data_IF_748071125029
#
_entry.id   IF_748071125029
#
_cell.length_a   1.000
_cell.length_b   1.000
_cell.length_c   1.000
_cell.angle_alpha   90.00
_cell.angle_beta   90.00
_cell.angle_gamma   90.00
#
_symmetry.space_group_name_H-M   'P 1'
#
loop_
_entity.id
_entity.type
_entity.pdbx_description
1 polymer ?
#
# COMPACT_ATOMS: atom_id res chain seq x y z
N UNK A 1 -3.97 -26.71 4.82
CA UNK A 1 -3.46 -25.39 5.15
C UNK A 1 -4.33 -24.77 6.42
N UNK A 2 -4.58 -24.49 7.52
CA UNK A 2 -5.37 -24.16 8.35
C UNK A 2 -5.83 -22.34 8.57
N UNK A 3 -6.77 -22.05 8.19
CA UNK A 3 -7.33 -20.58 8.04
C UNK A 3 -7.03 -19.84 9.41
N UNK A 4 -7.32 -20.35 10.29
CA UNK A 4 -6.59 -20.10 11.70
C UNK A 4 -5.12 -19.44 11.75
N UNK A 5 -4.20 -19.62 11.15
CA UNK A 5 -3.10 -19.32 10.86
C UNK A 5 -2.65 -18.24 10.05
N UNK A 6 -4.23 -17.74 9.40
CA UNK A 6 -3.90 -16.37 8.76
C UNK A 6 -4.60 -15.20 9.56
N UNK A 7 -5.19 -15.15 10.77
CA UNK A 7 -5.97 -14.51 11.19
C UNK A 7 -5.00 -13.98 12.56
N UNK A 8 -4.43 -15.26 13.12
CA UNK A 8 -3.98 -14.91 14.87
C UNK A 8 -2.67 -15.34 14.99
N UNK A 9 -1.76 -15.42 14.06
CA UNK A 9 -0.41 -16.00 14.00
C UNK A 9 0.28 -14.33 13.59
N UNK A 10 1.35 -13.29 14.06
CA UNK A 10 2.03 -12.83 13.52
C UNK A 10 3.14 -13.46 12.39
N UNK A 11 3.00 -14.43 11.75
CA UNK A 11 3.22 -15.44 10.81
C UNK A 11 2.34 -16.14 9.77
N UNK A 12 1.63 -15.27 9.21
CA UNK A 12 1.21 -15.49 8.13
C UNK A 12 2.26 -15.85 7.07
N UNK A 13 2.56 -16.94 6.33
CA UNK A 13 3.23 -16.94 5.18
C UNK A 13 2.62 -16.56 3.96
N UNK A 14 2.64 -15.16 3.80
CA UNK A 14 2.36 -14.38 2.57
C UNK A 14 3.72 -14.90 2.04
N UNK A 15 3.14 -15.16 0.70
CA UNK A 15 4.48 -15.53 0.03
C UNK A 15 5.23 -14.41 0.24
N UNK A 16 6.62 -15.09 0.11
CA UNK A 16 7.82 -14.93 0.74
C UNK A 16 8.05 -13.14 0.57
N UNK A 17 7.36 -12.49 1.61
CA UNK A 17 8.12 -11.15 2.49
C UNK A 17 8.73 -10.63 1.10
N UNK A 18 8.59 -9.64 -0.17
CA UNK A 18 9.21 -9.27 -0.80
C UNK A 18 10.69 -8.31 -0.24
N UNK A 19 11.42 -9.38 0.30
CA UNK A 19 12.85 -8.95 0.45
C UNK A 19 12.89 -7.10 0.08
N UNK A 20 12.90 -6.24 1.38
CA UNK A 20 12.87 -5.14 1.42
C UNK A 20 14.11 -4.81 0.19
N UNK A 21 13.84 -3.81 -0.89
CA UNK A 21 14.56 -3.70 -2.23
C UNK A 21 15.80 -2.80 -1.69
N UNK A 22 17.19 -3.69 -1.76
CA UNK A 22 18.17 -2.85 -1.68
C UNK A 22 18.43 -1.70 -2.66
N UNK A 23 18.64 -0.67 -1.50
CA UNK A 23 18.52 0.59 -1.94
C UNK A 23 19.63 1.15 -2.81
N UNK A 24 19.15 2.33 -3.95
CA UNK A 24 20.87 2.54 -4.42
C UNK A 24 21.89 2.96 -3.60
N UNK A 25 23.05 2.84 -4.40
CA UNK A 25 24.08 3.16 -3.69
C UNK A 25 24.20 4.68 -3.52
N UNK A 26 25.00 4.81 -2.27
CA UNK A 26 25.25 7.05 -1.99
C UNK A 26 25.51 7.50 -3.41
N UNK A 27 26.15 6.90 -3.99
CA UNK A 27 27.24 7.38 -5.13
C UNK A 27 25.76 7.95 -6.67
N UNK A 28 25.02 7.04 -6.38
CA UNK A 28 23.94 7.27 -7.67
C UNK A 28 23.27 7.93 -6.89
N UNK A 29 22.83 8.08 -5.54
CA UNK A 29 21.91 9.51 -4.79
C UNK A 29 22.72 10.23 -5.21
N UNK A 30 23.71 10.42 -5.16
CA UNK A 30 24.16 12.03 -4.71
C UNK A 30 24.51 12.40 -6.44
N UNK A 31 24.63 11.75 -7.13
CA UNK A 31 24.72 12.08 -9.02
C UNK A 31 23.39 12.74 -9.16
N UNK A 32 21.64 11.80 -8.82
CA UNK A 32 20.62 11.94 -8.91
C UNK A 32 20.12 13.59 -8.02
N UNK A 33 20.77 13.72 -7.32
CA UNK A 33 20.44 15.05 -6.36
C UNK A 33 21.21 16.21 -7.43
N UNK A 34 22.34 16.01 -8.16
CA UNK A 34 22.70 17.01 -9.24
C UNK A 34 22.16 16.92 -10.34
N UNK A 35 21.24 15.94 -10.60
CA UNK A 35 20.73 16.47 -12.10
C UNK A 35 20.84 15.24 -12.87
N UNK A 36 22.15 14.23 -12.15
CA UNK A 36 22.49 13.14 -13.39
C UNK A 36 21.62 12.56 -13.92
N UNK A 37 21.27 12.52 -15.34
CA UNK A 37 20.16 11.71 -16.41
C UNK A 37 20.45 9.92 -16.08
N UNK A 38 21.42 9.61 -16.15
CA UNK A 38 21.56 8.17 -15.89
C UNK A 38 21.40 7.53 -14.28
N UNK A 39 21.96 8.82 -13.17
CA UNK A 39 21.47 8.18 -11.84
C UNK A 39 20.09 8.22 -11.97
N UNK A 40 19.00 9.53 -12.91
CA UNK A 40 17.69 9.31 -12.58
C UNK A 40 17.47 8.54 -12.73
N UNK A 41 17.45 7.86 -14.05
CA UNK A 41 17.32 6.61 -14.63
C UNK A 41 16.74 5.29 -13.77
N UNK A 42 18.49 5.45 -13.01
CA UNK A 42 18.31 4.43 -11.98
C UNK A 42 17.70 4.14 -11.07
N UNK A 43 17.04 5.49 -10.47
CA UNK A 43 16.38 5.69 -9.54
C UNK A 43 15.15 5.28 -9.88
N UNK A 44 14.29 5.43 -11.02
CA UNK A 44 13.06 5.15 -11.62
C UNK A 44 13.09 3.71 -11.94
N UNK A 45 13.97 3.37 -12.66
CA UNK A 45 14.19 1.59 -12.63
C UNK A 45 13.73 0.66 -11.30
N UNK A 46 14.61 1.52 -10.47
CA UNK A 46 14.45 1.19 -8.87
C UNK A 46 13.03 1.32 -8.52
N UNK A 47 12.51 2.17 -8.39
CA UNK A 47 11.48 2.17 -7.41
C UNK A 47 10.18 2.37 -8.27
N UNK A 48 9.56 2.25 -9.75
CA UNK A 48 8.79 2.31 -10.26
C UNK A 48 7.52 1.09 -10.13
N UNK A 49 8.14 0.11 -10.02
CA UNK A 49 7.41 -1.25 -9.34
C UNK A 49 6.75 -1.58 -8.50
N UNK A 50 7.84 -1.00 -6.72
CA UNK A 50 6.99 -0.76 -5.53
C UNK A 50 5.77 0.90 -5.95
N UNK A 51 6.35 1.61 -7.03
CA UNK A 51 5.68 2.99 -6.87
C UNK A 51 3.88 2.78 -7.38
N UNK A 52 4.19 1.80 -8.26
CA UNK A 52 3.24 1.28 -9.36
C UNK A 52 2.36 0.54 -8.17
N UNK A 53 2.64 -0.51 -7.51
CA UNK A 53 2.31 -1.43 -7.02
C UNK A 53 1.65 -0.88 -5.82
N UNK A 54 2.42 0.21 -5.05
CA UNK A 54 1.46 1.03 -3.59
C UNK A 54 0.02 1.59 -4.55
N UNK A 55 0.38 2.36 -5.50
CA UNK A 55 -0.62 3.29 -6.34
C UNK A 55 -1.76 2.33 -6.68
N UNK A 56 -1.68 1.53 -7.05
CA UNK A 56 -2.69 0.08 -7.73
C UNK A 56 -3.43 -0.26 -6.76
N UNK A 57 -2.65 -0.55 -5.50
CA UNK A 57 -3.32 -1.18 -4.44
C UNK A 57 -4.52 0.16 -3.79
N UNK A 58 -3.95 1.57 -3.74
CA UNK A 58 -4.33 2.34 -2.81
C UNK A 58 -5.45 2.64 -3.52
N UNK A 59 -5.47 2.90 -5.08
CA UNK A 59 -6.76 3.31 -6.00
C UNK A 59 -7.79 1.87 -6.67
N UNK A 60 -7.73 0.92 -6.16
CA UNK A 60 -8.21 -0.32 -6.49
C UNK A 60 -9.97 0.47 -6.26
N UNK A 61 -10.43 0.26 -7.38
CA UNK A 61 -12.27 -0.16 -7.68
C UNK A 61 -12.01 1.23 -7.46
N UNK A 62 -11.17 2.43 -7.43
CA UNK A 62 -11.75 3.84 -7.67
C UNK A 62 -10.68 4.23 -8.86
N UNK A 63 -9.92 3.66 -9.35
CA UNK A 63 -9.17 4.68 -10.31
C UNK A 63 -8.76 3.81 -11.84
N UNK A 64 -8.58 4.14 -12.81
CA UNK A 64 -8.36 3.49 -13.86
C UNK A 64 -7.20 3.07 -14.00
N UNK A 65 -6.78 2.04 -14.83
CA UNK A 65 -4.71 2.06 -14.97
C UNK A 65 -3.83 3.21 -15.61
N UNK A 66 -4.95 4.15 -16.43
CA UNK A 66 -4.04 5.40 -16.65
C UNK A 66 -4.04 6.03 -15.02
N UNK A 67 -4.92 6.58 -14.85
CA UNK A 67 -5.08 7.15 -13.15
C UNK A 67 -3.74 7.37 -12.62
N UNK A 68 -3.44 5.30 -12.35
CA UNK A 68 -2.43 5.03 -11.59
C UNK A 68 -1.01 5.18 -12.42
N UNK A 69 -0.91 5.46 -13.10
CA UNK A 69 0.31 5.91 -14.25
C UNK A 69 0.52 6.98 -14.42
N UNK A 70 -0.07 8.17 -14.48
CA UNK A 70 -0.12 9.55 -14.45
C UNK A 70 0.37 9.65 -13.14
N UNK A 71 -0.59 9.15 -11.61
CA UNK A 71 0.18 9.08 -10.49
C UNK A 71 1.42 8.87 -10.00
N UNK A 72 1.70 7.89 -11.19
CA UNK A 72 3.28 7.30 -10.59
C UNK A 72 4.08 8.02 -11.11
N UNK A 73 3.89 8.88 -12.77
CA UNK A 73 4.72 9.49 -13.43
C UNK A 73 4.56 11.04 -12.32
N UNK A 74 3.87 11.17 -11.62
CA UNK A 74 3.78 12.97 -11.04
C UNK A 74 4.39 12.58 -9.65
N UNK A 75 4.45 11.14 -9.14
CA UNK A 75 5.29 11.03 -8.04
C UNK A 75 6.56 11.37 -8.05
N UNK A 76 7.22 10.54 -9.45
CA UNK A 76 8.92 10.60 -10.09
C UNK A 76 9.46 12.47 -10.03
N UNK A 77 8.32 12.79 -10.72
CA UNK A 77 8.00 14.56 -10.98
C UNK A 77 8.52 15.50 -9.58
N UNK A 78 7.95 14.73 -8.57
CA UNK A 78 7.70 15.58 -6.94
C UNK A 78 8.75 14.92 -6.61
N UNK A 79 9.69 13.63 -6.59
CA UNK A 79 10.81 13.21 -6.34
C UNK A 79 11.90 13.38 -6.65
N UNK A 80 11.92 14.27 -7.93
CA UNK A 80 12.77 14.77 -8.66
C UNK A 80 13.63 16.20 -8.52
N UNK A 81 11.79 16.74 -8.03
CA UNK A 81 11.84 18.22 -7.39
C UNK A 81 12.49 18.46 -5.87
N UNK A 82 11.87 17.11 -5.24
CA UNK A 82 12.22 17.45 -4.09
C UNK A 82 13.77 16.35 -3.46
N UNK A 83 14.66 16.09 -4.21
CA UNK A 83 15.57 14.83 -3.94
C UNK A 83 16.83 15.62 -3.94
N UNK A 84 17.20 17.15 -4.36
CA UNK A 84 18.30 18.08 -3.55
C UNK A 84 18.33 17.70 -2.10
N UNK A 85 16.84 18.15 -1.81
CA UNK A 85 16.67 18.52 -0.36
C UNK A 85 16.76 16.71 0.66
N UNK A 86 16.96 15.52 -0.24
CA UNK A 86 16.73 14.65 0.27
C UNK A 86 18.06 14.10 1.38
N UNK A 87 18.08 14.01 2.53
CA UNK A 87 18.93 13.59 3.55
C UNK A 87 19.80 12.46 3.33
N UNK A 88 20.32 11.88 3.20
CA UNK A 88 21.25 10.42 2.45
C UNK A 88 21.78 10.04 3.73
N UNK A 89 21.88 10.86 5.13
CA UNK A 89 22.47 9.97 6.07
C UNK A 89 20.85 10.20 7.24
N UNK A 90 19.93 10.74 6.33
CA UNK A 90 18.72 11.13 7.57
C UNK A 90 18.37 9.96 7.85
N UNK A 91 17.13 10.18 9.01
CA UNK A 91 16.43 9.02 9.54
C UNK A 91 15.31 8.12 8.99
N UNK A 92 15.30 8.47 7.45
CA UNK A 92 14.30 7.84 6.44
C UNK A 92 15.45 7.01 5.34
N UNK A 93 15.16 5.60 4.69
CA UNK A 93 15.35 5.28 3.88
C UNK A 93 15.08 6.08 2.16
N UNK A 94 15.91 5.78 1.54
CA UNK A 94 15.15 6.61 0.07
C UNK A 94 13.87 6.31 -0.21
N UNK A 95 13.85 4.56 -0.29
CA UNK A 95 12.57 3.57 -0.70
C UNK A 95 11.51 4.12 0.30
N UNK A 96 11.26 4.64 1.84
CA UNK A 96 10.69 5.18 2.94
C UNK A 96 10.19 6.78 2.16
N UNK A 97 10.63 7.62 1.49
CA UNK A 97 10.83 9.03 1.25
C UNK A 97 10.16 8.65 0.15
N UNK A 98 10.12 8.17 -1.00
CA UNK A 98 9.35 7.71 -2.80
C UNK A 98 8.29 7.28 -1.91
N UNK A 99 8.11 6.54 -1.48
CA UNK A 99 6.31 5.61 -0.73
C UNK A 99 5.76 6.82 0.19
N UNK A 100 6.65 7.14 0.51
CA UNK A 100 5.89 8.67 1.34
C UNK A 100 5.25 9.58 0.29
N UNK A 101 5.81 9.85 -0.56
CA UNK A 101 4.94 10.86 -1.73
C UNK A 101 4.06 10.09 -2.68
N UNK A 102 4.49 8.79 -2.52
CA UNK A 102 3.14 8.43 -3.33
C UNK A 102 1.91 8.10 -2.25
N UNK A 103 2.48 7.54 -1.54
CA UNK A 103 0.82 7.56 -0.33
C UNK A 103 0.48 8.64 -0.02
N UNK A 104 0.93 9.63 0.27
CA UNK A 104 0.17 11.11 0.51
C UNK A 104 -0.85 11.26 -0.88
N UNK A 105 0.26 11.34 -2.01
CA UNK A 105 -0.61 11.73 -3.11
C UNK A 105 -1.72 10.86 -3.19
N UNK A 106 -2.15 9.74 -2.69
CA UNK A 106 -2.97 8.79 -3.31
C UNK A 106 -3.98 8.83 -2.08
N UNK A 107 -3.64 9.26 -0.84
CA UNK A 107 -4.44 9.89 0.23
C UNK A 107 -5.22 10.95 -0.49
N UNK A 108 -4.78 12.31 -0.80
CA UNK A 108 -5.23 13.17 -1.20
C UNK A 108 -5.86 13.21 -2.57
N UNK A 109 -5.83 12.66 -3.68
CA UNK A 109 -6.69 11.68 -4.79
C UNK A 109 -8.04 11.32 -3.98
N UNK A 110 -7.82 10.40 -3.34
CA UNK A 110 -9.11 9.47 -2.74
C UNK A 110 -9.89 10.15 -1.86
N UNK A 111 -9.08 11.47 -1.30
CA UNK A 111 -10.19 12.07 -0.54
C UNK A 111 -11.16 13.33 -1.34
N UNK A 112 -10.91 13.71 -2.82
CA UNK A 112 -10.87 14.68 -3.91
C UNK A 112 -12.00 13.93 -4.40
N UNK A 113 -12.07 12.73 -4.28
CA UNK A 113 -13.34 11.91 -4.99
C UNK A 113 -14.12 11.12 -4.08
N UNK A 114 -14.23 11.96 -2.71
CA UNK A 114 -15.21 11.08 -2.06
C UNK A 114 -15.94 12.59 -1.02
N UNK A 115 -17.00 12.71 -2.16
CA UNK A 115 -18.21 13.58 -1.41
C UNK A 115 -19.14 13.08 -0.88
N UNK A 116 -19.17 13.17 0.64
CA UNK A 116 -19.88 12.76 1.86
C UNK A 116 -20.85 11.38 1.54
N UNK A 117 -20.20 10.41 2.42
CA UNK A 117 -20.84 8.80 2.69
C UNK A 117 -20.55 8.86 4.06
N UNK A 118 -21.19 8.46 5.04
CA UNK A 118 -21.13 7.91 6.24
C UNK A 118 -20.34 7.13 6.40
N UNK A 119 -19.36 6.68 7.70
CA UNK A 119 -18.59 5.69 7.79
C UNK A 119 -19.93 4.33 7.71
N UNK A 120 -19.39 3.10 7.51
CA UNK A 120 -20.22 2.06 7.22
C UNK A 120 -21.24 1.81 6.20
N UNK A 121 -21.04 1.00 5.11
CA UNK A 121 -21.68 0.03 4.61
C UNK A 121 -20.63 -0.35 3.42
N UNK A 122 -20.50 -1.64 3.85
CA UNK A 122 -19.79 -2.89 2.51
C UNK A 122 -20.82 -3.41 2.22
N UNK A 123 -21.33 -3.54 0.87
CA UNK A 123 -22.26 -4.40 0.08
C UNK A 123 -21.38 -5.25 -0.54
N UNK A 124 -21.59 -6.32 0.33
CA UNK A 124 -20.66 -7.77 -0.06
C UNK A 124 -21.46 -8.84 -1.35
N UNK A 125 -22.52 -8.06 -1.18
CA UNK A 125 -23.87 -9.33 -2.07
C UNK A 125 -23.54 -9.55 -3.08
N UNK A 126 -22.81 -8.66 -3.89
CA UNK A 126 -22.52 -8.66 -5.13
C UNK A 126 -20.93 -9.77 -5.94
N UNK A 127 -20.52 -10.28 -4.53
CA UNK A 127 -19.46 -10.90 -4.44
C UNK A 127 -19.61 -12.62 -4.17
N UNK A 128 -20.47 -13.19 -4.44
CA UNK A 128 -21.36 -14.85 -3.47
C UNK A 128 -21.27 -15.23 -4.84
N UNK A 129 -21.76 -14.42 -6.55
CA UNK A 129 -22.18 -14.84 -7.13
C UNK A 129 -21.65 -15.78 -8.60
N UNK A 130 -20.17 -15.70 -7.69
CA UNK A 130 -18.93 -16.06 -9.01
C UNK A 130 -17.41 -16.65 -8.65
N UNK A 131 -18.47 -17.98 -7.81
CA UNK A 131 -17.30 -18.56 -7.53
C UNK A 131 -17.86 -20.64 -7.38
N UNK A 132 -18.16 -20.61 -9.13
CA UNK A 132 -18.09 -22.24 -9.52
C UNK A 132 -16.84 -22.97 -9.83
N UNK A 133 -16.36 -23.72 -9.66
CA UNK A 133 -15.38 -24.57 -9.58
C UNK A 133 -14.24 -24.58 -10.00
N UNK A 134 -12.45 -24.65 -8.92
CA UNK A 134 -11.80 -25.76 -9.19
C UNK A 134 -11.09 -25.82 -7.58
N UNK A 135 -11.11 -26.45 -6.76
CA UNK A 135 -11.34 -25.92 -5.19
C UNK A 135 -10.47 -25.33 -4.51
N UNK A 136 -9.29 -25.64 -4.78
CA UNK A 136 -7.78 -24.79 -3.78
C UNK A 136 -7.24 -23.63 -5.04
N UNK A 137 -7.24 -23.53 -6.28
CA UNK A 137 -7.22 -22.03 -6.50
C UNK A 137 -8.33 -21.10 -6.89
N UNK A 138 -9.51 -21.76 -6.58
CA UNK A 138 -9.81 -20.88 -6.73
C UNK A 138 -10.58 -20.33 -5.70
N UNK A 139 -10.78 -21.05 -4.38
CA UNK A 139 -10.73 -20.73 -3.32
C UNK A 139 -9.68 -19.60 -2.61
N UNK A 140 -8.62 -19.84 -3.14
CA UNK A 140 -7.25 -18.73 -2.97
C UNK A 140 -7.64 -17.26 -4.06
N UNK A 141 -8.12 -17.77 -4.71
CA UNK A 141 -8.94 -16.17 -6.04
C UNK A 141 -10.02 -15.80 -5.13
N UNK A 142 -11.11 -16.25 -4.26
CA UNK A 142 -11.82 -15.84 -3.74
C UNK A 142 -11.59 -15.36 -2.62
N UNK A 143 -10.47 -15.87 -1.47
CA UNK A 143 -10.29 -15.00 -0.77
C UNK A 143 -9.56 -13.84 -0.78
N UNK A 144 -8.39 -13.97 -2.06
CA UNK A 144 -7.68 -12.85 -2.53
C UNK A 144 -9.11 -11.82 -2.94
N UNK A 145 -10.15 -12.13 -3.93
CA UNK A 145 -11.00 -10.85 -4.17
C UNK A 145 -11.57 -10.28 -2.82
N UNK A 146 -12.23 -11.15 -1.62
CA UNK A 146 -12.72 -10.56 -0.05
C UNK A 146 -11.82 -9.66 0.43
N UNK A 147 -10.43 -9.87 0.47
CA UNK A 147 -9.27 -9.21 1.22
C UNK A 147 -9.03 -8.33 0.09
N UNK A 148 -9.03 -8.02 -1.41
CA UNK A 148 -9.20 -6.81 -1.84
C UNK A 148 -10.00 -5.75 -1.55
N UNK A 149 -11.45 -6.62 -1.76
CA UNK A 149 -12.41 -5.50 -1.50
C UNK A 149 -12.59 -5.19 -0.30
N UNK A 150 -12.03 -5.51 0.79
CA UNK A 150 -12.48 -5.25 2.19
C UNK A 150 -11.11 -4.09 2.80
N UNK A 151 -10.21 -4.15 2.07
CA UNK A 151 -9.31 -3.12 1.62
C UNK A 151 -10.08 -1.78 0.57
N UNK A 152 -10.95 -1.91 -0.17
CA UNK A 152 -11.36 -0.85 -1.01
C UNK A 152 -11.98 0.01 -0.15
N UNK A 153 -13.13 -0.61 0.73
CA UNK A 153 -14.07 -0.03 1.59
C UNK A 153 -13.36 0.52 2.67
N UNK A 154 -11.58 0.19 3.03
CA UNK A 154 -11.24 1.05 4.20
C UNK A 154 -11.18 2.64 3.76
N UNK A 155 -11.19 3.82 5.11
CA UNK A 155 -10.88 4.65 4.64
C UNK A 155 -9.37 5.13 4.13
N UNK A 156 -8.99 6.14 3.60
CA UNK A 156 -7.94 6.23 2.60
C UNK A 156 -6.85 5.81 3.58
N UNK A 157 -6.73 6.87 5.05
CA UNK A 157 -5.60 7.01 5.82
C UNK A 157 -5.26 5.19 6.47
N UNK A 158 -6.13 4.40 6.78
CA UNK A 158 -6.27 3.16 7.05
C UNK A 158 -5.38 2.38 5.98
N UNK A 159 -6.41 2.44 5.03
CA UNK A 159 -5.43 1.60 3.98
C UNK A 159 -4.12 2.17 3.83
N UNK A 160 -3.87 3.43 3.79
CA UNK A 160 -2.19 3.49 3.49
C UNK A 160 -1.38 3.32 4.81
N UNK A 161 -1.63 3.18 5.77
CA UNK A 161 -0.93 2.53 6.75
C UNK A 161 -0.96 1.23 6.71
N UNK A 162 -2.24 0.68 6.10
CA UNK A 162 -1.87 -0.79 6.33
C UNK A 162 -0.95 -1.71 5.06
N UNK A 163 -1.31 -0.62 4.02
CA UNK A 163 -0.63 -1.46 2.59
C UNK A 163 1.11 -0.72 3.05
N UNK A 164 1.37 0.74 3.58
CA UNK A 164 2.77 0.58 3.94
C UNK A 164 3.44 -0.55 5.19
N UNK A 165 2.79 -1.04 5.65
CA UNK A 165 3.31 -2.21 6.57
C UNK A 165 2.81 -3.40 6.04
N UNK A 166 2.05 -3.77 5.51
CA UNK A 166 1.74 -5.47 4.97
C UNK A 166 2.47 -5.64 3.62
N UNK A 167 2.68 -4.63 2.73
CA UNK A 167 3.53 -4.73 1.20
C UNK A 167 5.03 -4.02 1.26
N UNK A 168 4.52 -3.44 2.03
CA UNK A 168 6.56 -2.18 2.27
C UNK A 168 7.36 -2.52 3.32
N UNK A 169 6.43 -3.41 4.09
CA UNK A 169 7.26 -3.87 5.20
C UNK A 169 7.80 -2.37 6.25
N UNK A 170 7.11 -1.52 6.34
CA UNK A 170 7.51 0.07 6.83
C UNK A 170 7.14 -0.33 8.47
N UNK A 171 8.48 0.60 8.95
CA UNK A 171 8.20 0.51 10.85
C UNK A 171 6.91 1.64 11.11
N UNK A 172 6.13 1.23 12.45
CA UNK A 172 5.56 1.67 12.44
C UNK A 172 5.98 3.41 12.97
N UNK A 173 7.32 3.66 13.10
CA UNK A 173 7.83 4.92 12.99
C UNK A 173 8.37 5.16 11.68
N UNK A 174 8.47 5.06 10.87
CA UNK A 174 8.91 5.02 9.33
C UNK A 174 7.26 5.49 8.94
N UNK A 175 6.16 4.84 9.05
CA UNK A 175 4.98 5.30 8.52
C UNK A 175 4.47 6.56 9.48
N UNK A 176 4.48 6.43 10.64
CA UNK A 176 4.42 7.85 11.40
C UNK A 176 4.84 8.92 10.69
N UNK A 177 6.13 9.12 10.42
CA UNK A 177 7.18 10.02 9.35
C UNK A 177 6.00 10.49 8.16
N UNK A 178 6.01 9.15 7.60
CA UNK A 178 5.76 9.23 6.09
C UNK A 178 4.26 9.60 6.29
N UNK A 179 2.81 9.52 6.84
CA UNK A 179 1.95 9.77 6.95
C UNK A 179 1.80 11.27 8.38
N UNK A 180 2.53 11.50 8.92
CA UNK A 180 2.68 12.82 9.27
C UNK A 180 1.61 12.49 10.76
N UNK A 181 1.64 11.59 10.91
CA UNK A 181 0.80 11.61 12.07
C UNK A 181 1.75 10.59 13.58
N UNK A 182 1.31 10.44 14.57
CA UNK A 182 1.83 10.36 16.01
C UNK A 182 1.90 8.52 15.60
N UNK A 183 2.66 8.16 16.79
CA UNK A 183 2.53 6.51 16.63
C UNK A 183 1.57 5.24 16.98
N UNK A 184 0.49 6.34 18.47
CA UNK A 184 -0.48 5.87 18.69
C UNK A 184 -1.75 5.89 17.65
N UNK A 185 -1.72 6.56 16.50
CA UNK A 185 -2.39 6.95 15.34
C UNK A 185 -2.37 5.72 14.53
N UNK A 186 -0.77 5.38 14.03
CA UNK A 186 -0.39 4.30 13.22
C UNK A 186 -1.07 3.26 13.73
N UNK A 187 -0.84 2.97 15.09
CA UNK A 187 -1.12 1.86 15.47
C UNK A 187 -2.82 1.88 15.07
N UNK A 188 -3.34 2.86 15.75
CA UNK A 188 -5.29 2.46 16.22
C UNK A 188 -5.46 2.09 14.39
N UNK A 189 -4.89 2.88 13.19
CA UNK A 189 -5.07 2.74 11.80
C UNK A 189 -5.12 1.56 11.74
N UNK A 190 -3.81 1.07 11.83
CA UNK A 190 -3.23 -0.62 11.19
C UNK A 190 -4.76 -1.27 11.89
N UNK A 191 -4.28 -1.26 13.33
CA UNK A 191 -5.78 -2.15 13.97
C UNK A 191 -6.82 -2.59 13.75
N UNK A 192 -7.70 -0.83 13.38
CA UNK A 192 -9.20 -0.66 12.48
C UNK A 192 -8.88 -1.57 11.31
N UNK A 193 -8.08 -1.13 10.65
CA UNK A 193 -7.63 -1.95 9.14
C UNK A 193 -8.03 -3.60 9.21
N UNK A 194 -7.04 -3.95 10.31
CA UNK A 194 -7.17 -5.59 10.38
C UNK A 194 -8.32 -5.91 10.95
N UNK A 195 -8.83 -5.30 11.41
CA UNK A 195 -10.45 -5.61 12.30
C UNK A 195 -11.53 -5.58 11.40
N UNK A 196 -11.24 -4.91 10.28
CA UNK A 196 -12.53 -4.51 8.92
C UNK A 196 -11.96 -5.51 8.09
N UNK A 197 -10.43 -6.24 8.03
CA UNK A 197 -10.29 -7.34 6.65
C UNK A 197 -10.90 -8.61 7.97
N UNK A 198 -11.13 -8.77 9.03
CA UNK A 198 -11.30 -9.84 10.24
C UNK A 198 -12.78 -9.67 9.80
N UNK A 199 -13.13 -8.96 9.89
CA UNK A 199 -15.00 -8.73 9.76
C UNK A 199 -15.38 -9.28 8.07
N UNK A 200 -14.87 -8.58 7.28
CA UNK A 200 -15.84 -9.24 5.93
C UNK A 200 -15.05 -10.59 5.85
N UNK A 201 -13.86 -11.19 6.71
CA UNK A 201 -13.33 -12.80 6.25
C UNK A 201 -14.68 -13.71 7.07
N UNK A 202 -14.41 -13.13 8.42
CA UNK A 202 -15.74 -14.11 8.78
C UNK A 202 -17.42 -13.96 8.58
N UNK A 203 -17.48 -12.95 7.53
CA UNK A 203 -18.74 -12.62 6.39
C UNK A 203 -19.28 -13.66 5.67
N UNK A 204 -18.03 -13.95 5.10
CA UNK A 204 -17.73 -14.88 3.99
C UNK A 204 -17.78 -16.24 4.16
N UNK A 205 -16.87 -16.70 5.31
CA UNK A 205 -16.44 -17.52 5.34
C UNK A 205 -17.12 -18.74 7.13
N UNK A 206 -17.88 -17.19 7.90
CA UNK A 206 -18.79 -18.14 9.00
C UNK A 206 -17.87 -18.23 9.68
N UNK A 207 -17.66 -17.75 11.00
CA UNK A 207 -17.09 -18.24 11.96
C UNK A 207 -15.34 -18.69 12.08
N UNK A 208 -14.49 -17.52 12.29
CA UNK A 208 -12.99 -17.81 12.67
C UNK A 208 -13.09 -17.69 14.32
#
# INVERSE_FOLDING_TARGET
MNLATLVSSPEVQVRKRPARAAELDELTIARAQRGDARARRALVERYQRPVFALLSRMLHGRGSRALVEDMAQETFLRVFKALPNFKRNGSARLSTWILTIASNRAIDELRRKRPGLPKDAVNLDALAAAAHTAQDEVEGRALARVLQHAVDELAPEYRAAFLLRAFHDMSYTEISRALGVDLGTVKSRISRARKSLRRALEEVYGGF
#
